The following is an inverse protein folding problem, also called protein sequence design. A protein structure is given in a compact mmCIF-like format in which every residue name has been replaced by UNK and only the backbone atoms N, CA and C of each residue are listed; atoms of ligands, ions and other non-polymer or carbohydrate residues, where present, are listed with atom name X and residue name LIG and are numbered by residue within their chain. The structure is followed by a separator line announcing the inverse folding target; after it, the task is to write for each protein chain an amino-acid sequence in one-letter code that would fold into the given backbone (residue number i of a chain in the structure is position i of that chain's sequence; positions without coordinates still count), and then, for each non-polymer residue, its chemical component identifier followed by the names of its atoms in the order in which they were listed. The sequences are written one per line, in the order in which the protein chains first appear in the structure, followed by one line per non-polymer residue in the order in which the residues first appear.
data_IF_490685204450
#
_entry.id   IF_490685204450
#
_cell.length_a   1.000
_cell.length_b   1.000
_cell.length_c   1.000
_cell.angle_alpha   90.00
_cell.angle_beta   90.00
_cell.angle_gamma   90.00
#
_symmetry.space_group_name_H-M   'P 1'
#
loop_
_entity.id
_entity.type
_entity.pdbx_description
1 polymer ?
#
# COMPACT_ATOMS: atom_id res chain seq x y z
N UNK A 1 1.52 -6.34 -15.63
CA UNK A 1 1.96 -5.16 -15.11
C UNK A 1 1.16 -3.87 -16.09
N UNK A 2 0.71 -2.84 -15.51
CA UNK A 2 0.57 -1.85 -15.82
C UNK A 2 1.16 -0.47 -15.24
N UNK A 3 1.65 0.25 -15.54
CA UNK A 3 2.15 1.65 -15.03
C UNK A 3 1.47 2.78 -15.42
N UNK A 4 0.87 3.89 -14.96
CA UNK A 4 0.35 5.14 -14.89
C UNK A 4 1.66 6.27 -13.98
N UNK A 5 1.69 7.49 -15.10
CA UNK A 5 2.08 8.42 -14.31
C UNK A 5 0.85 9.52 -14.32
N UNK A 6 0.64 9.66 -12.77
CA UNK A 6 -0.28 10.46 -12.32
C UNK A 6 0.29 12.03 -12.08
N UNK A 7 -0.36 13.20 -11.88
CA UNK A 7 0.07 14.24 -11.30
C UNK A 7 -1.03 14.42 -9.97
N UNK A 8 -0.90 14.05 -8.33
CA UNK A 8 -1.81 15.06 -7.10
C UNK A 8 -1.34 16.24 -6.96
N UNK A 9 -2.53 17.09 -7.13
CA UNK A 9 -2.79 18.22 -6.48
C UNK A 9 -3.12 18.50 -5.07
N UNK A 10 -2.47 19.39 -4.49
CA UNK A 10 -2.81 19.40 -2.40
C UNK A 10 -4.14 20.52 -3.32
N UNK A 11 -4.83 20.67 -1.60
CA UNK A 11 -6.15 21.61 -1.80
C UNK A 11 -5.48 23.61 -1.78
N UNK A 12 -3.74 23.54 -1.62
CA UNK A 12 -3.15 24.24 -1.46
C UNK A 12 -2.64 24.96 -3.30
N UNK A 13 -2.53 23.75 -3.95
CA UNK A 13 -2.24 24.00 -5.71
C UNK A 13 -0.74 23.12 -5.62
N UNK A 14 -0.34 22.95 -4.58
CA UNK A 14 1.00 21.70 -5.14
C UNK A 14 0.65 20.85 -5.65
N UNK A 15 2.06 20.93 -6.79
CA UNK A 15 1.79 19.34 -7.65
C UNK A 15 2.81 18.22 -7.40
N UNK A 16 2.50 17.34 -6.99
CA UNK A 16 3.40 16.25 -7.05
C UNK A 16 3.02 15.15 -8.37
N UNK A 17 4.32 15.03 -8.74
CA UNK A 17 4.58 13.51 -9.89
C UNK A 17 4.47 12.65 -9.21
N UNK A 18 3.34 11.56 -9.27
CA UNK A 18 3.72 9.93 -8.88
C UNK A 18 3.54 9.06 -9.91
N UNK A 19 4.21 8.10 -9.76
CA UNK A 19 3.65 6.88 -10.44
C UNK A 19 2.98 5.82 -9.84
N UNK A 20 1.85 5.48 -10.46
CA UNK A 20 1.48 4.48 -10.22
C UNK A 20 1.34 3.42 -10.41
N UNK A 21 1.36 2.40 -10.10
CA UNK A 21 1.50 1.23 -11.06
C UNK A 21 0.60 -0.15 -10.01
N UNK A 22 -0.29 -1.45 -10.73
CA UNK A 22 -0.32 -2.29 -10.73
C UNK A 22 -0.17 -3.65 -11.11
N UNK A 23 -0.01 -4.78 -10.70
CA UNK A 23 0.08 -6.17 -11.33
C UNK A 23 -0.86 -7.12 -10.38
N UNK A 24 -0.84 -8.50 -11.07
CA UNK A 24 -1.68 -9.24 -10.49
C UNK A 24 -0.18 -10.38 -10.67
N UNK A 25 -0.42 -11.37 -9.17
CA UNK A 25 0.34 -12.34 -9.14
C UNK A 25 -0.78 -13.64 -8.68
N UNK A 26 -0.26 -15.07 -8.85
CA UNK A 26 -0.88 -16.01 -8.15
C UNK A 26 -0.57 -16.43 -6.73
N UNK A 27 -1.49 -16.42 -5.96
CA UNK A 27 -1.11 -16.58 -4.26
C UNK A 27 -0.15 -17.78 -4.18
N UNK A 28 0.05 -18.56 -4.54
CA UNK A 28 1.32 -19.07 -4.31
C UNK A 28 2.43 -18.72 -4.81
N UNK A 29 2.82 -17.94 -5.32
CA UNK A 29 4.06 -17.43 -5.94
C UNK A 29 4.15 -15.65 -4.86
N UNK A 30 3.74 -15.55 -4.21
CA UNK A 30 3.70 -14.73 -3.02
C UNK A 30 4.36 -15.34 -2.19
N UNK A 31 5.71 -14.41 -1.99
CA UNK A 31 6.74 -14.74 -0.96
C UNK A 31 5.99 -14.07 0.28
N UNK A 32 6.20 -15.02 1.45
CA UNK A 32 5.90 -15.10 2.47
C UNK A 32 6.55 -15.69 4.00
N UNK A 33 6.66 -15.04 4.74
CA UNK A 33 7.31 -15.78 5.72
C UNK A 33 6.44 -14.52 7.25
N UNK A 34 5.69 -15.88 7.76
CA UNK A 34 5.14 -14.53 9.07
C UNK A 34 5.76 -14.57 10.29
N UNK A 35 6.98 -15.57 10.11
CA UNK A 35 7.76 -15.73 11.26
C UNK A 35 9.00 -13.96 11.55
N UNK A 36 9.40 -14.08 10.05
CA UNK A 36 10.50 -12.86 9.42
C UNK A 36 9.45 -11.93 9.57
N UNK A 37 8.23 -11.63 9.23
CA UNK A 37 6.98 -10.34 9.08
C UNK A 37 6.92 -9.94 10.63
N UNK A 38 6.94 -10.71 11.67
CA UNK A 38 6.21 -10.60 12.91
C UNK A 38 7.01 -9.96 13.35
N UNK A 39 8.47 -10.97 13.52
CA UNK A 39 9.65 -10.36 14.26
C UNK A 39 9.95 -8.79 13.54
N UNK A 40 9.66 -8.66 12.53
CA UNK A 40 10.07 -7.08 11.88
C UNK A 40 8.98 -6.45 12.93
N UNK A 41 7.79 -6.49 12.71
CA UNK A 41 6.84 -5.38 13.32
C UNK A 41 7.02 -5.46 14.79
N UNK A 42 7.39 -6.86 15.86
CA UNK A 42 7.16 -7.03 17.08
C UNK A 42 8.59 -5.59 17.26
N UNK A 43 9.93 -6.12 16.76
CA UNK A 43 11.12 -5.50 17.03
C UNK A 43 10.77 -3.80 16.57
N UNK A 44 9.85 -3.51 15.83
CA UNK A 44 10.30 -1.97 14.80
C UNK A 44 8.78 -1.57 14.99
N UNK A 45 7.87 -1.88 15.13
CA UNK A 45 6.78 -0.77 14.75
C UNK A 45 5.98 -0.98 16.65
N UNK A 46 5.49 0.39 17.34
CA UNK A 46 4.84 0.58 18.02
C UNK A 46 3.58 0.32 18.39
N UNK A 47 2.65 -0.25 17.40
CA UNK A 47 1.73 -0.80 16.92
C UNK A 47 1.53 -2.13 17.45
N UNK A 48 2.17 -3.11 16.89
CA UNK A 48 2.60 -4.31 17.24
C UNK A 48 1.86 -4.75 18.29
N UNK A 49 0.95 -5.45 18.70
CA UNK A 49 -0.07 -6.31 19.78
C UNK A 49 -1.23 -5.13 20.09
N UNK A 50 -1.19 -3.88 19.16
CA UNK A 50 -2.19 -2.84 19.69
C UNK A 50 -2.84 -2.58 18.34
N UNK A 51 -3.12 -2.83 17.53
CA UNK A 51 -4.05 -2.53 16.43
C UNK A 51 -4.37 -4.33 15.75
N UNK A 52 -5.81 -3.93 15.67
CA UNK A 52 -6.49 -5.15 14.86
C UNK A 52 -5.86 -5.83 13.73
N UNK A 53 -5.15 -4.44 12.92
CA UNK A 53 -4.69 -4.74 11.52
C UNK A 53 -3.34 -5.08 11.81
N UNK A 54 -2.79 -5.48 12.82
CA UNK A 54 -1.21 -6.18 12.74
C UNK A 54 -1.37 -7.23 13.78
N UNK A 55 -0.08 -7.80 13.61
CA UNK A 55 0.44 -9.33 14.69
C UNK A 55 0.03 -8.64 16.05
N UNK A 56 -0.15 -9.75 16.45
CA UNK A 56 -0.59 -11.07 16.02
C UNK A 56 -2.64 -10.96 15.85
N UNK A 57 -2.92 -10.33 15.22
CA UNK A 57 -4.61 -10.03 15.30
C UNK A 57 -4.97 -10.03 13.93
N UNK A 58 -3.54 -9.43 12.44
CA UNK A 58 -4.12 -9.76 11.60
C UNK A 58 -3.96 -11.68 11.17
N UNK A 59 -4.44 -12.26 10.16
CA UNK A 59 -4.64 -13.11 9.70
C UNK A 59 -3.31 -13.79 9.08
N UNK A 60 -2.50 -15.01 8.86
CA UNK A 60 -2.13 -15.28 7.71
C UNK A 60 -2.64 -14.79 6.09
N UNK A 61 -1.80 -14.94 5.26
CA UNK A 61 -2.17 -14.77 3.78
C UNK A 61 -2.56 -15.81 3.12
N UNK A 62 -2.43 -17.04 3.48
CA UNK A 62 -3.54 -18.24 3.27
C UNK A 62 -4.81 -18.14 3.71
N UNK A 63 -4.98 -17.57 4.87
CA UNK A 63 -6.25 -17.36 5.26
C UNK A 63 -7.01 -16.22 4.54
N UNK A 64 -6.01 -15.27 3.89
CA UNK A 64 -7.06 -14.48 3.06
C UNK A 64 -6.82 -14.83 1.44
N UNK A 65 -6.42 -15.82 1.46
CA UNK A 65 -6.29 -16.01 0.17
C UNK A 65 -7.28 -16.93 -0.78
N UNK A 66 -7.44 -15.62 -2.25
CA UNK A 66 -7.79 -16.58 -3.22
C UNK A 66 -6.69 -16.96 -4.29
N UNK A 67 -7.36 -17.11 -5.59
CA UNK A 67 -6.17 -17.40 -6.74
C UNK A 67 -4.88 -16.60 -6.95
N UNK A 68 -5.79 -15.13 -6.50
CA UNK A 68 -4.65 -14.21 -7.46
C UNK A 68 -4.77 -12.80 -6.10
N UNK A 69 -3.45 -12.30 -5.99
CA UNK A 69 -3.32 -10.79 -5.51
C UNK A 69 -3.07 -9.93 -6.76
N UNK A 70 -4.17 -8.68 -6.52
CA UNK A 70 -3.08 -7.29 -7.15
C UNK A 70 -2.58 -6.76 -6.22
N UNK A 71 -1.33 -6.48 -7.07
CA UNK A 71 -0.23 -5.49 -6.19
C UNK A 71 -0.32 -4.34 -6.87
N UNK A 72 -0.79 -4.00 -5.95
CA UNK A 72 -1.05 -2.02 -6.32
C UNK A 72 0.37 -1.23 -5.38
N UNK A 73 0.83 -0.35 -5.88
CA UNK A 73 1.48 0.86 -5.85
C UNK A 73 1.41 2.10 -6.39
N UNK A 74 1.88 2.87 -5.46
CA UNK A 74 2.05 4.54 -5.46
C UNK A 74 3.58 4.73 -4.90
N UNK A 75 4.36 5.36 -6.01
CA UNK A 75 5.63 5.76 -5.73
C UNK A 75 5.66 7.20 -6.06
N UNK A 76 6.85 7.75 -5.43
CA UNK A 76 7.28 9.19 -5.43
C UNK A 76 8.98 9.21 -5.28
N UNK A 77 9.25 10.19 -6.31
CA UNK A 77 10.68 10.37 -6.53
C UNK A 77 10.94 11.73 -5.03
N UNK A 78 12.08 11.33 -4.51
CA UNK A 78 11.89 12.09 -2.98
C UNK A 78 12.38 13.40 -3.79
N UNK A 79 13.54 13.77 -4.98
CA UNK A 79 13.45 15.23 -5.95
C UNK A 79 12.35 15.81 -5.78
N UNK A 80 10.94 15.33 -5.62
CA UNK A 80 9.75 16.40 -5.37
C UNK A 80 9.31 16.64 -4.31
N UNK A 81 10.28 16.70 -3.57
CA UNK A 81 9.71 16.89 -1.91
C UNK A 81 9.84 18.31 -1.59
N UNK A 82 9.48 19.08 -0.67
CA UNK A 82 9.63 20.15 -0.36
C UNK A 82 11.10 20.49 0.16
N UNK A 83 11.90 21.28 -0.51
CA UNK A 83 13.22 21.68 1.05
C UNK A 83 13.22 21.40 2.25
N UNK A 84 12.08 21.77 2.98
CA UNK A 84 11.70 21.96 4.27
C UNK A 84 11.96 20.37 4.64
N UNK A 85 10.99 19.64 4.09
CA UNK A 85 10.35 18.16 4.69
C UNK A 85 12.45 17.78 4.66
N UNK A 86 12.94 17.84 3.58
CA UNK A 86 14.11 17.07 3.33
C UNK A 86 15.03 17.80 4.48
N UNK A 87 15.24 18.98 4.84
CA UNK A 87 15.68 19.07 5.51
C UNK A 87 15.51 18.90 7.39
N UNK A 88 13.80 18.78 7.04
CA UNK A 88 13.49 18.33 8.69
C UNK A 88 13.65 16.75 8.90
N UNK A 89 13.46 16.74 10.44
CA UNK A 89 13.84 15.98 11.01
C UNK A 89 13.39 14.21 10.44
N UNK A 90 13.44 13.08 11.12
CA UNK A 90 13.00 11.50 10.19
C UNK A 90 11.29 11.65 10.03
N UNK A 91 10.74 11.72 11.26
CA UNK A 91 9.61 12.30 11.44
C UNK A 91 8.50 13.40 10.18
N UNK A 92 9.40 13.93 9.96
CA UNK A 92 8.62 15.19 8.86
C UNK A 92 8.97 14.49 7.64
N UNK A 93 9.65 13.61 7.19
CA UNK A 93 10.06 13.12 5.91
C UNK A 93 8.79 11.88 6.17
N UNK A 94 8.64 11.19 7.03
CA UNK A 94 7.69 9.75 7.01
C UNK A 94 6.14 10.52 7.01
N UNK A 95 5.79 11.56 8.27
CA UNK A 95 4.64 11.73 7.31
C UNK A 95 4.31 12.49 6.43
N UNK A 96 5.32 12.79 5.60
CA UNK A 96 4.83 13.53 4.13
C UNK A 96 4.39 12.55 3.04
N UNK A 97 5.23 11.22 3.26
CA UNK A 97 4.74 9.89 2.53
C UNK A 97 3.01 9.74 3.31
N UNK A 98 2.80 9.63 4.24
CA UNK A 98 1.53 9.08 4.87
C UNK A 98 0.44 10.07 4.59
N UNK A 99 1.31 11.04 4.81
CA UNK A 99 -0.33 12.32 4.43
C UNK A 99 -0.97 11.84 3.08
N UNK A 100 -0.26 11.36 1.75
CA UNK A 100 -1.16 11.50 1.01
C UNK A 100 -1.23 9.79 -0.09
N UNK A 101 -0.12 9.54 -0.05
CA UNK A 101 0.19 8.20 -0.67
C UNK A 101 -0.80 7.45 0.16
N UNK A 102 -0.64 7.59 1.35
CA UNK A 102 -1.52 5.82 2.26
C UNK A 102 -2.78 6.71 2.01
N UNK A 103 -3.40 7.59 2.25
CA UNK A 103 -4.65 7.85 1.64
C UNK A 103 -5.22 7.11 0.05
N UNK A 104 -4.14 8.09 -0.99
CA UNK A 104 -4.27 7.83 -2.49
C UNK A 104 -4.40 5.84 -2.66
N UNK A 105 -3.26 5.11 -2.41
CA UNK A 105 -3.37 4.00 -2.43
C UNK A 105 -4.27 3.37 -2.01
N UNK A 106 -4.86 3.79 -0.54
CA UNK A 106 -5.69 3.08 0.10
C UNK A 106 -7.54 3.37 -0.74
N UNK A 107 -7.63 4.49 -0.99
CA UNK A 107 -8.42 4.31 -1.62
C UNK A 107 -9.08 3.71 -3.04
N UNK A 108 -7.85 4.07 -3.94
CA UNK A 108 -7.88 2.86 -5.06
C UNK A 108 -8.14 1.43 -5.03
N UNK A 109 -7.35 0.82 -3.53
CA UNK A 109 -7.48 -0.65 -3.45
C UNK A 109 -8.53 -0.98 -2.73
N UNK A 110 -9.22 -0.16 -2.21
CA UNK A 110 -10.75 -0.50 -1.48
C UNK A 110 -11.56 -0.55 -2.73
N UNK A 111 -11.51 0.41 -3.62
CA UNK A 111 -12.85 0.75 -4.50
C UNK A 111 -12.18 -0.80 -5.69
N UNK A 112 -11.21 -0.85 -5.52
CA UNK A 112 -10.98 -2.02 -6.33
C UNK A 112 -10.89 -3.48 -6.02
N UNK A 113 -11.20 -3.38 -4.59
CA UNK A 113 -11.16 -4.66 -3.91
C UNK A 113 -13.58 -4.84 -4.08
N UNK A 114 -13.91 -3.65 -3.70
CA UNK A 114 -15.20 -3.69 -4.00
C UNK A 114 -15.61 -3.90 -5.24
N UNK A 115 -14.95 -3.56 -6.49
CA UNK A 115 -15.50 -3.51 -7.87
C UNK A 115 -15.07 -5.19 -8.25
N UNK A 116 -14.15 -5.41 -7.69
CA UNK A 116 -14.10 -7.27 -7.73
C UNK A 116 -14.48 -8.48 -7.20
N UNK A 117 -15.25 -7.79 -5.85
CA UNK A 117 -15.43 -8.97 -4.59
C UNK A 117 -14.44 -9.54 -4.64
N UNK A 118 -13.12 -8.39 -3.70
CA UNK A 118 -12.22 -8.90 -3.39
C UNK A 118 -12.14 -8.83 -1.87
N UNK A 119 -10.39 -9.27 -1.16
CA UNK A 119 -10.35 -8.58 0.26
C UNK A 119 -8.96 -7.63 -0.01
N UNK A 120 -9.51 -6.12 0.60
CA UNK A 120 -8.09 -5.22 0.86
C UNK A 120 -7.49 -5.55 1.76
N UNK A 121 -6.37 -5.52 1.24
CA UNK A 121 -5.38 -5.23 2.73
C UNK A 121 -3.81 -3.81 2.60
N UNK A 122 -4.22 -3.25 3.35
CA UNK A 122 -3.48 -2.20 3.81
C UNK A 122 -1.93 -2.01 3.66
N UNK A 123 -1.49 -1.02 3.48
CA UNK A 123 0.15 -0.43 3.82
C UNK A 123 0.13 0.35 5.12
N UNK A 124 -0.01 -0.46 6.47
CA UNK A 124 0.55 -0.12 7.55
C UNK A 124 -1.29 -0.57 8.19
N UNK A 125 -1.42 0.20 9.48
CA UNK A 125 -2.53 -0.36 10.42
C UNK A 125 -3.76 -0.11 9.92
N UNK A 126 -4.93 -0.81 10.87
CA UNK A 126 -6.49 -0.39 10.91
C UNK A 126 -6.38 1.38 11.33
N UNK A 127 -7.68 1.48 10.64
CA UNK A 127 -7.78 2.88 10.87
C UNK A 127 -9.46 2.95 11.10
N UNK A 128 -9.92 2.05 11.27
CA UNK A 128 -11.90 1.97 11.05
C UNK A 128 -12.29 2.42 12.53
N UNK A 129 -11.76 2.32 13.37
CA UNK A 129 -12.04 2.77 15.05
C UNK A 129 -11.87 4.10 14.88
N UNK A 130 -11.53 4.82 14.21
CA UNK A 130 -10.84 6.32 14.47
C UNK A 130 -12.09 7.53 14.35
N UNK A 131 -12.34 8.22 15.42
CA UNK A 131 -11.61 8.43 16.38
C UNK A 131 -11.32 7.64 17.56
N UNK A 132 -12.11 7.02 17.90
CA UNK A 132 -12.32 6.25 18.81
C UNK A 132 -10.66 5.31 18.94
N UNK A 133 -10.67 4.85 20.61
CA UNK A 133 -9.46 4.13 20.47
C UNK A 133 -9.55 2.84 20.11
N UNK A 134 -8.85 1.47 19.84
CA UNK A 134 -9.09 0.64 19.14
C UNK A 134 -9.29 -0.84 20.31
N UNK A 135 -10.56 -1.05 20.29
CA UNK A 135 -10.60 -2.27 21.36
C UNK A 135 -9.74 -3.22 21.36
N UNK A 136 -9.29 -3.52 20.25
CA UNK A 136 -7.51 -4.62 20.54
C UNK A 136 -6.68 -4.43 21.38
N UNK A 137 -6.62 -3.27 21.94
CA UNK A 137 -5.72 -1.77 22.35
C UNK A 137 -6.07 -2.15 23.54
N UNK A 138 -7.23 -2.65 24.10
CA UNK A 138 -8.19 -2.83 25.16
C UNK A 138 -8.60 -3.90 25.85
N UNK A 139 -7.97 -5.03 25.05
CA UNK A 139 -7.92 -6.61 25.44
C UNK A 139 -9.41 -6.94 25.05
N UNK A 140 -10.50 -6.12 24.45
CA UNK A 140 -11.62 -6.39 23.66
C UNK A 140 -11.54 -6.87 22.22
N UNK A 141 -12.91 -7.59 21.39
CA UNK A 141 -13.06 -7.60 20.37
C UNK A 141 -12.97 -6.68 19.68
N UNK A 142 -12.65 -6.62 17.86
CA UNK A 142 -12.87 -5.43 17.20
C UNK A 142 -14.42 -4.70 16.91
N UNK A 143 -14.07 -3.69 17.00
CA UNK A 143 -15.30 -2.93 17.17
C UNK A 143 -16.23 -2.76 15.60
N UNK A 144 -14.62 -3.08 14.77
CA UNK A 144 -14.88 -2.76 13.53
C UNK A 144 -15.13 -4.22 12.57
N UNK A 145 -15.64 -5.12 12.54
CA UNK A 145 -14.73 -6.26 12.18
C UNK A 145 -15.21 -6.39 10.78
N UNK A 146 -16.07 -5.83 10.12
CA UNK A 146 -16.48 -6.16 8.59
C UNK A 146 -15.35 -4.85 7.95
N UNK A 147 -15.06 -3.61 8.67
CA UNK A 147 -14.42 -2.37 7.54
C UNK A 147 -12.72 -2.89 8.08
N UNK A 148 -12.73 -3.62 9.08
CA UNK A 148 -10.94 -4.16 9.45
C UNK A 148 -10.59 -4.20 8.15
N UNK A 149 -9.23 -3.45 8.33
CA UNK A 149 -8.07 -3.67 7.26
C UNK A 149 -7.06 -4.42 7.93
N UNK A 150 -6.24 -5.30 7.25
CA UNK A 150 -5.24 -5.76 7.29
C UNK A 150 -3.13 -5.25 7.25
N UNK A 151 -2.34 -5.17 8.14
CA UNK A 151 -1.46 -5.02 6.93
C UNK A 151 -1.03 -6.01 6.10
N UNK A 152 -0.53 -5.43 5.02
CA UNK A 152 0.20 -6.73 3.93
C UNK A 152 1.47 -7.61 4.63
N UNK A 153 1.91 -6.71 5.15
CA UNK A 153 3.14 -7.30 6.19
C UNK A 153 2.95 -7.53 7.05
N UNK A 154 1.51 -7.53 7.91
CA UNK A 154 0.82 -8.58 9.25
C UNK A 154 0.48 -9.80 8.83
N UNK A 155 0.11 -10.00 7.28
CA UNK A 155 -0.50 -11.12 7.17
C UNK A 155 0.93 -12.00 6.73
N UNK A 156 2.13 -11.69 6.76
CA UNK A 156 3.09 -13.03 6.48
C UNK A 156 3.39 -12.99 5.12
N UNK A 157 3.41 -11.58 4.24
CA UNK A 157 3.95 -11.23 3.28
C UNK A 157 4.84 -10.32 2.88
N UNK A 158 6.50 -10.88 2.54
CA UNK A 158 7.86 -9.89 2.37
C UNK A 158 7.58 -8.94 0.95
N UNK A 159 7.07 -7.65 1.66
CA UNK A 159 6.91 -6.83 0.50
C UNK A 159 7.71 -6.51 -0.37
N UNK A 160 9.19 -6.39 0.31
CA UNK A 160 10.12 -5.74 -0.42
C UNK A 160 10.47 -7.19 -1.57
N UNK A 161 10.42 -8.52 -1.21
CA UNK A 161 10.72 -9.29 -2.20
C UNK A 161 9.46 -9.65 -3.13
N UNK A 162 8.06 -9.13 -2.58
CA UNK A 162 6.98 -9.03 -3.04
C UNK A 162 7.26 -7.71 -4.47
N UNK A 163 7.39 -6.52 -4.21
CA UNK A 163 7.98 -5.67 -5.39
C UNK A 163 8.88 -5.91 -6.12
N UNK A 164 10.17 -6.37 -5.79
CA UNK A 164 11.27 -7.33 -6.66
C UNK A 164 10.27 -8.23 -7.58
N UNK A 165 10.04 -9.09 -7.28
CA UNK A 165 9.12 -10.29 -8.50
C UNK A 165 8.23 -9.47 -8.99
N UNK A 166 7.49 -8.61 -8.72
CA UNK A 166 6.51 -8.35 -9.49
C UNK A 166 6.76 -6.70 -10.34
N UNK A 167 7.43 -5.62 -10.07
CA UNK A 167 7.58 -4.66 -10.59
C UNK A 167 9.11 -4.07 -11.00
N UNK A 168 10.13 -5.28 -10.36
CA UNK A 168 11.64 -5.19 -10.22
C UNK A 168 11.91 -3.48 -9.41
N UNK A 169 11.01 -3.59 -8.64
CA UNK A 169 11.33 -1.98 -7.37
C UNK A 169 12.06 -2.28 -6.03
N UNK A 170 13.27 -2.14 -6.08
CA UNK A 170 13.85 -2.11 -4.50
C UNK A 170 13.23 -1.27 -3.61
N UNK A 171 12.67 -1.64 -2.75
CA UNK A 171 12.26 -0.75 -1.79
C UNK A 171 13.15 -0.09 -0.93
N UNK A 172 13.07 1.45 -0.47
CA UNK A 172 13.92 2.57 0.36
C UNK A 172 13.12 2.73 1.41
N UNK A 173 14.26 2.63 2.46
CA UNK A 173 13.22 3.58 4.10
C UNK A 173 14.11 4.50 4.26
N UNK A 174 13.68 5.50 4.81
CA UNK A 174 14.43 6.78 5.16
C UNK A 174 15.22 5.80 6.98
N UNK A 175 16.35 6.13 6.61
CA UNK A 175 17.53 5.60 8.20
C UNK A 175 17.34 6.44 9.40
N UNK A 176 16.76 5.92 10.57
CA UNK A 176 16.86 7.03 11.64
C UNK A 176 18.02 6.98 11.95
N UNK A 177 19.03 6.35 12.02
CA UNK A 177 20.54 6.34 12.43
C UNK A 177 21.62 6.99 11.23
N UNK A 178 21.09 7.24 10.20
CA UNK A 178 21.59 7.91 9.08
C UNK A 178 20.97 8.87 8.14
N UNK A 179 20.74 10.13 9.08
CA UNK A 179 19.47 11.22 8.79
C UNK A 179 20.18 12.07 7.00
N UNK A 180 21.84 12.06 7.07
CA UNK A 180 22.14 12.10 5.81
C UNK A 180 21.66 11.26 4.13
N UNK A 181 21.07 10.02 4.86
CA UNK A 181 20.98 9.16 3.77
C UNK A 181 19.18 9.77 3.09
N UNK A 182 19.68 9.91 2.25
CA UNK A 182 17.84 10.57 1.27
C UNK A 182 17.56 9.13 0.12
N UNK A 183 16.03 8.14 0.10
CA UNK A 183 16.48 7.67 -0.62
C UNK A 183 15.75 8.04 -1.67
N UNK A 184 16.01 7.15 -2.89
CA UNK A 184 15.55 7.99 -4.23
C UNK A 184 14.03 8.27 -4.34
N UNK A 185 13.30 7.30 -4.23
CA UNK A 185 11.94 7.46 -3.66
C UNK A 185 11.25 6.70 -2.51
N UNK A 186 10.08 6.96 -2.54
CA UNK A 186 9.27 6.19 -1.49
C UNK A 186 7.91 5.78 -2.10
N UNK A 187 7.67 4.59 -1.87
CA UNK A 187 6.71 3.31 -2.19
C UNK A 187 6.00 3.26 -1.25
N UNK A 188 4.37 3.28 -1.36
CA UNK A 188 3.62 2.72 -0.79
C UNK A 188 2.85 1.80 -1.30
N UNK A 189 2.60 0.29 -0.73
CA UNK A 189 2.17 -0.96 -1.67
C UNK A 189 1.06 -1.37 -0.81
N UNK A 190 -0.07 -1.74 -1.02
CA UNK A 190 -1.38 -2.51 -0.82
C UNK A 190 -1.42 -3.83 -1.73
N UNK A 191 -2.11 -4.45 -1.69
CA UNK A 191 -2.95 -5.66 -1.92
C UNK A 191 -4.66 -5.32 -2.34
N UNK A 192 -5.30 -6.92 -3.19
CA UNK A 192 -6.45 -7.20 -3.11
C UNK A 192 -6.76 -8.31 -3.36
N UNK A 193 -6.72 -9.53 -2.63
CA UNK A 193 -6.82 -10.80 -2.69
C UNK A 193 -8.35 -11.39 -3.12
N UNK A 194 -8.61 -12.15 -4.09
CA UNK A 194 -9.45 -12.78 -4.98
C UNK A 194 -10.20 -13.93 -5.04
N UNK A 195 -11.16 -14.70 -4.58
CA UNK A 195 -11.20 -15.86 -4.68
C UNK A 195 -11.36 -16.78 -5.83
N UNK A 196 -11.87 -16.55 -6.92
CA UNK A 196 -11.75 -15.88 -8.28
C UNK A 196 -10.39 -15.31 -8.91
N UNK A 197 -10.73 -16.16 -10.13
CA UNK A 197 -9.61 -15.29 -11.36
C UNK A 197 -10.22 -14.22 -11.65
N UNK A 198 -9.01 -13.08 -11.57
CA UNK A 198 -9.58 -11.68 -12.07
C UNK A 198 -9.78 -11.03 -13.29
N UNK A 199 -10.70 -10.80 -13.66
CA UNK A 199 -11.07 -9.82 -15.04
C UNK A 199 -10.12 -8.86 -15.07
N UNK A 200 -9.34 -8.80 -16.04
CA UNK A 200 -8.00 -8.11 -15.73
C UNK A 200 -8.82 -6.73 -16.84
N UNK A 201 -9.67 -6.94 -17.64
CA UNK A 201 -10.35 -5.95 -18.09
C UNK A 201 -10.73 -4.62 -16.96
N UNK A 202 -11.40 -5.20 -16.22
CA UNK A 202 -12.06 -4.07 -15.00
C UNK A 202 -10.73 -3.63 -14.21
N UNK A 203 -9.38 -4.14 -13.82
CA UNK A 203 -8.94 -3.25 -13.35
C UNK A 203 -8.25 -2.22 -13.25
N UNK A 204 -8.16 -2.05 -15.02
CA UNK A 204 -7.23 -0.68 -15.22
C UNK A 204 -8.64 0.33 -15.20
N UNK A 205 -10.08 0.04 -15.42
CA UNK A 205 -11.01 1.04 -15.40
C UNK A 205 -11.52 1.25 -13.61
N UNK A 206 -11.36 -0.03 -13.08
CA UNK A 206 -11.53 0.37 -11.54
C UNK A 206 -10.83 1.58 -11.05
N UNK A 207 -9.26 1.05 -11.39
CA UNK A 207 -7.85 1.90 -10.96
C UNK A 207 -8.64 3.40 -11.69
N UNK A 208 -8.62 3.72 -12.83
CA UNK A 208 -8.60 4.90 -13.22
C UNK A 208 -10.09 5.83 -12.43
N UNK A 209 -11.27 4.98 -12.44
CA UNK A 209 -12.28 5.66 -11.92
C UNK A 209 -12.14 5.53 -10.47
N UNK A 210 -11.73 5.18 -9.24
CA UNK A 210 -10.78 5.55 -8.61
C UNK A 210 -10.60 6.62 -7.76
N UNK A 211 -9.91 7.44 -8.89
CA UNK A 211 -8.39 8.24 -8.87
C UNK A 211 -9.33 9.55 -8.09
N UNK A 212 -8.86 10.26 -7.20
CA UNK A 212 -9.74 11.19 -6.66
C UNK A 212 -9.96 12.32 -7.75
N UNK A 213 -10.72 13.10 -7.67
CA UNK A 213 -10.67 14.71 -8.38
C UNK A 213 -9.56 15.84 -8.46
N UNK A 214 -8.85 15.21 -7.05
CA UNK A 214 -7.17 16.18 -7.29
C UNK A 214 -6.27 14.60 -7.76
N UNK A 215 -6.17 13.93 -8.71
CA UNK A 215 -5.07 13.48 -9.34
C UNK A 215 -6.26 13.29 -11.12
N UNK A 216 -5.07 13.89 -11.97
CA UNK A 216 -5.06 13.97 -12.82
C UNK A 216 -3.56 13.18 -13.73
N UNK A 217 -4.01 12.82 -15.23
CA UNK A 217 -2.72 11.75 -15.50
C UNK A 217 -2.18 12.56 -15.96
N UNK A 218 -0.29 12.55 -16.09
CA UNK A 218 0.61 13.39 -16.89
C UNK A 218 0.76 13.30 -18.31
N UNK A 219 -0.15 13.36 -18.91
CA UNK A 219 0.03 13.64 -20.22
C UNK A 219 -0.81 12.16 -21.14
N UNK A 220 -1.46 12.52 -22.12
CA UNK A 220 -1.88 11.00 -22.82
C UNK A 220 -0.36 10.27 -23.13
N UNK A 221 0.42 9.78 -22.70
CA UNK A 221 1.36 8.68 -23.26
C UNK A 221 0.33 7.47 -23.85
N UNK A 222 0.66 7.42 -25.43
CA UNK A 222 0.25 5.62 -25.71
C UNK A 222 0.19 4.80 -24.85
N UNK A 223 -1.02 4.64 -24.50
CA UNK A 223 -2.16 3.35 -23.83
C UNK A 223 -1.52 2.39 -24.76
N UNK A 224 -0.36 2.11 -24.67
CA UNK A 224 -0.34 0.32 -25.45
C UNK A 224 0.59 -0.63 -24.22
N UNK A 225 0.04 -1.34 -23.45
CA UNK A 225 0.53 -2.45 -22.66
C UNK A 225 -0.28 -3.62 -22.27
N UNK A 226 -0.52 -4.57 -23.33
CA UNK A 226 -1.64 -5.90 -23.05
C UNK A 226 -0.53 -6.54 -21.35
N UNK A 227 -2.05 -6.70 -20.66
CA UNK A 227 -1.38 -7.41 -19.09
C UNK A 227 -0.80 -8.70 -19.37
N UNK A 228 0.69 -9.00 -19.79
CA UNK A 228 1.17 -10.25 -19.58
C UNK A 228 1.04 -10.49 -18.56
N UNK A 229 0.59 -11.78 -18.43
CA UNK A 229 0.53 -12.73 -17.14
C UNK A 229 1.62 -13.39 -17.44
N UNK A 230 2.08 -13.06 -15.43
CA UNK A 230 3.54 -14.24 -15.06
C UNK A 230 3.08 -15.47 -14.87
#
# INVERSE_FOLDING_TARGET
MSVLSILYRTGTGKEYPLELGYGVMKSDMVPVDHAATSEACKSGCNLYSRNGGCPPYAPNFEKLCGKEIIVLYVKIHTRHYPSRVLAGPYYTRWVFVETFLTSLTNKIGKRLAEDLGGCFVSSGNCHSCRPKRCAVKEGGKCRNPIARTYSLEATGVLVTSLMEQCFGIQLQWWRKQEPSYIPEYMVKVVGVTKKTEIDYGIIRNSVVQSLPDNVSFQTPERLEGTLATI
#
